data_IF_806086741867
#
_entry.id   IF_806086741867
#
_cell.length_a   1.000
_cell.length_b   1.000
_cell.length_c   1.000
_cell.angle_alpha   90.00
_cell.angle_beta   90.00
_cell.angle_gamma   90.00
#
_symmetry.space_group_name_H-M   'P 1'
#
loop_
_entity.id
_entity.type
_entity.pdbx_description
1 polymer ?
#
# COMPACT_ATOMS: atom_id res chain seq x y z
N UNK A 1 30.16 17.51 75.13
CA UNK A 1 30.69 19.09 75.83
C UNK A 1 29.87 18.30 76.90
N UNK A 2 30.65 17.91 77.91
CA UNK A 2 31.48 18.67 79.10
C UNK A 2 30.83 19.88 79.55
N UNK A 3 30.32 19.41 80.86
CA UNK A 3 29.56 20.29 82.11
C UNK A 3 29.65 19.23 83.17
N UNK A 4 30.68 19.23 83.50
CA UNK A 4 31.27 19.99 85.06
C UNK A 4 29.93 20.67 85.66
N UNK A 5 29.29 20.00 86.37
CA UNK A 5 29.09 20.52 87.75
C UNK A 5 29.78 19.65 88.70
N UNK A 6 30.93 20.83 89.40
CA UNK A 6 31.80 20.78 90.16
C UNK A 6 31.54 19.72 91.27
N UNK A 7 32.38 18.72 91.83
CA UNK A 7 33.02 18.71 93.23
C UNK A 7 34.00 19.84 93.38
N UNK A 8 33.23 20.50 94.53
CA UNK A 8 33.59 21.44 94.99
C UNK A 8 34.44 20.93 96.49
N UNK A 9 36.02 20.31 96.15
CA UNK A 9 37.14 20.18 97.01
C UNK A 9 36.73 21.22 98.12
N UNK A 10 36.03 21.08 99.40
CA UNK A 10 36.50 21.99 100.69
C UNK A 10 37.62 21.40 101.21
N UNK A 11 39.08 22.29 100.42
CA UNK A 11 40.12 21.84 100.99
C UNK A 11 40.04 22.15 102.79
N UNK A 12 41.00 21.32 103.21
CA UNK A 12 40.91 20.97 104.47
C UNK A 12 40.80 22.41 105.46
N UNK A 13 39.48 22.67 105.85
CA UNK A 13 39.41 23.60 106.93
C UNK A 13 39.27 22.87 108.09
N UNK A 14 39.81 22.98 109.00
CA UNK A 14 39.33 22.49 110.24
C UNK A 14 38.16 22.70 110.85
N UNK A 15 37.07 22.42 110.14
CA UNK A 15 35.41 22.91 110.62
C UNK A 15 35.12 23.16 111.63
N UNK A 16 35.13 24.66 112.18
CA UNK A 16 34.93 25.41 113.68
C UNK A 16 33.85 25.37 114.20
N UNK A 17 33.79 25.24 115.24
CA UNK A 17 31.84 25.35 115.90
C UNK A 17 31.51 26.93 115.67
N UNK A 18 30.71 26.93 115.07
CA UNK A 18 29.97 28.58 114.66
C UNK A 18 30.38 29.22 116.04
N UNK A 19 30.26 28.06 117.37
CA UNK A 19 29.28 29.25 118.52
C UNK A 19 30.61 29.58 118.99
N UNK A 20 31.73 28.74 118.86
CA UNK A 20 33.26 28.76 120.25
C UNK A 20 34.68 28.93 119.55
N UNK A 21 33.99 29.12 117.88
CA UNK A 21 35.80 28.85 116.68
C UNK A 21 36.13 28.14 117.38
N UNK A 22 36.14 27.09 118.36
CA UNK A 22 37.06 25.77 118.63
C UNK A 22 37.05 25.01 116.94
N UNK A 23 38.20 23.70 116.94
CA UNK A 23 38.31 23.07 115.92
C UNK A 23 37.31 21.78 116.74
N UNK A 24 36.26 21.81 115.27
CA UNK A 24 35.35 20.29 116.00
C UNK A 24 36.36 19.29 115.77
N UNK A 25 36.31 18.00 116.77
CA UNK A 25 36.54 16.75 116.62
C UNK A 25 35.36 16.19 116.33
N UNK A 26 35.39 15.36 114.70
CA UNK A 26 34.64 14.79 114.63
C UNK A 26 34.25 13.29 115.47
N UNK A 27 35.06 13.14 115.99
CA UNK A 27 34.66 11.97 116.79
C UNK A 27 33.27 12.38 117.82
N UNK A 28 33.26 13.82 118.11
CA UNK A 28 32.45 13.99 118.95
C UNK A 28 31.40 14.70 118.62
N UNK A 29 31.11 14.58 117.60
CA UNK A 29 29.63 14.96 116.64
C UNK A 29 29.13 13.61 116.56
N UNK A 30 28.01 13.59 117.17
CA UNK A 30 27.01 12.86 117.54
C UNK A 30 25.59 13.48 116.35
N UNK A 31 25.30 12.68 116.19
CA UNK A 31 23.96 13.42 114.92
C UNK A 31 22.98 13.65 115.81
N UNK A 32 22.04 14.41 116.08
CA UNK A 32 20.95 15.02 117.30
C UNK A 32 19.97 14.05 116.26
N UNK A 33 19.31 13.39 116.97
CA UNK A 33 18.02 12.23 116.55
C UNK A 33 17.07 12.94 116.45
N UNK A 34 17.04 13.78 117.57
CA UNK A 34 15.50 14.88 117.53
C UNK A 34 15.57 16.16 116.52
N UNK A 35 16.47 16.88 116.04
CA UNK A 35 16.77 17.06 114.95
C UNK A 35 16.38 16.61 113.85
N UNK A 36 17.30 15.06 113.37
CA UNK A 36 16.93 14.49 112.44
C UNK A 36 15.70 14.25 112.11
N UNK A 37 15.19 13.78 112.89
CA UNK A 37 13.41 13.61 113.26
C UNK A 37 12.44 14.57 112.94
N UNK A 38 13.22 15.72 112.96
CA UNK A 38 12.03 17.18 113.53
C UNK A 38 12.45 17.60 111.11
N UNK A 39 13.40 17.50 111.39
CA UNK A 39 13.88 17.23 109.60
C UNK A 39 12.90 16.71 108.72
N UNK A 40 12.76 15.39 109.18
CA UNK A 40 12.54 14.15 108.35
C UNK A 40 11.26 14.34 108.61
N UNK A 41 10.01 15.13 109.70
CA UNK A 41 8.62 15.05 109.79
C UNK A 41 8.21 16.81 109.04
N UNK A 42 9.09 17.44 108.63
CA UNK A 42 8.85 18.94 108.04
C UNK A 42 8.28 18.44 106.41
N UNK A 43 6.84 19.53 106.47
CA UNK A 43 6.05 19.38 105.20
C UNK A 43 7.26 20.18 104.21
N UNK A 44 7.05 19.28 102.82
CA UNK A 44 7.76 19.77 101.26
C UNK A 44 6.64 19.54 100.47
N UNK A 45 6.94 20.58 99.91
CA UNK A 45 6.24 20.57 98.41
C UNK A 45 6.82 19.58 97.40
N UNK A 46 6.29 18.94 96.33
CA UNK A 46 6.59 17.90 95.45
C UNK A 46 7.71 19.21 94.46
N UNK A 47 8.92 18.73 94.13
CA UNK A 47 9.69 19.20 92.86
C UNK A 47 8.76 19.90 91.72
N UNK A 48 7.35 18.88 91.37
CA UNK A 48 7.38 19.17 90.30
C UNK A 48 5.83 20.02 89.96
N UNK A 49 5.62 21.33 91.33
CA UNK A 49 5.06 21.92 91.77
C UNK A 49 4.65 22.77 90.14
N UNK A 50 5.64 23.35 89.46
CA UNK A 50 5.46 24.04 88.39
C UNK A 50 4.97 23.24 87.21
N UNK A 51 5.01 21.92 87.32
CA UNK A 51 4.57 21.01 85.93
C UNK A 51 3.10 20.58 86.28
N UNK A 52 2.42 20.93 87.59
CA UNK A 52 1.20 20.60 87.96
C UNK A 52 1.19 19.63 89.26
N UNK A 53 1.98 19.11 89.60
CA UNK A 53 2.23 18.09 91.04
C UNK A 53 1.58 18.81 92.17
N UNK A 54 0.35 18.67 92.70
CA UNK A 54 -0.06 19.03 94.14
C UNK A 54 -0.08 18.22 95.35
N UNK A 55 1.26 17.34 95.08
CA UNK A 55 1.71 16.88 95.97
C UNK A 55 2.51 17.66 98.20
N UNK A 56 1.97 17.32 98.72
CA UNK A 56 2.72 18.38 100.11
C UNK A 56 2.53 16.76 101.07
N UNK A 57 3.71 16.64 101.66
CA UNK A 57 3.77 15.64 102.82
C UNK A 57 5.27 15.74 103.62
N UNK A 58 5.48 14.98 104.20
CA UNK A 58 6.53 14.97 105.12
C UNK A 58 7.96 14.20 104.10
N UNK A 59 9.00 15.19 104.59
CA UNK A 59 10.32 14.68 104.13
C UNK A 59 10.65 13.33 103.53
N UNK A 60 10.56 12.57 104.77
CA UNK A 60 10.73 11.06 105.21
C UNK A 60 9.67 10.08 103.75
N UNK A 61 8.22 10.83 103.25
CA UNK A 61 8.03 10.03 102.17
C UNK A 61 8.22 10.94 100.57
N UNK A 62 8.67 11.77 100.69
CA UNK A 62 8.85 12.58 99.65
C UNK A 62 9.70 11.56 98.51
N UNK A 63 10.17 10.57 98.74
CA UNK A 63 11.45 9.49 97.55
C UNK A 63 10.34 8.69 97.20
N UNK A 64 9.20 8.51 98.25
CA UNK A 64 8.40 6.88 97.79
C UNK A 64 7.69 8.49 96.92
N UNK A 65 6.92 9.64 97.00
CA UNK A 65 5.93 10.37 96.06
C UNK A 65 6.65 10.06 94.69
N UNK A 66 8.36 10.67 94.82
CA UNK A 66 8.88 11.30 93.74
C UNK A 66 8.97 9.89 92.34
N UNK A 67 9.11 8.74 93.38
CA UNK A 67 8.78 7.25 92.41
C UNK A 67 7.76 7.17 91.89
N UNK A 68 6.51 7.03 91.88
CA UNK A 68 5.42 7.51 91.74
C UNK A 68 4.80 8.89 91.27
N UNK A 69 5.34 10.05 91.29
CA UNK A 69 4.95 10.92 90.59
C UNK A 69 4.65 11.36 88.99
N UNK A 70 3.11 11.48 88.84
CA UNK A 70 2.98 11.76 87.46
C UNK A 70 3.79 12.81 85.84
N UNK A 71 4.12 13.36 86.85
CA UNK A 71 4.81 14.90 86.61
C UNK A 71 6.41 14.84 86.46
N UNK A 72 6.85 13.67 87.11
CA UNK A 72 8.02 13.13 86.99
C UNK A 72 8.89 12.95 85.41
N UNK A 73 9.74 13.29 85.32
CA UNK A 73 10.31 13.12 83.96
C UNK A 73 11.44 12.55 83.71
N UNK A 74 10.91 11.25 82.95
CA UNK A 74 12.04 10.23 82.46
C UNK A 74 12.57 10.57 81.39
N UNK A 75 13.40 9.59 81.35
CA UNK A 75 14.03 9.59 79.67
C UNK A 75 13.50 8.13 78.95
N UNK A 76 12.76 8.70 78.00
CA UNK A 76 12.64 7.31 77.52
C UNK A 76 13.21 5.87 77.36
N UNK A 77 12.79 4.72 77.78
CA UNK A 77 13.54 3.60 77.84
C UNK A 77 14.10 3.20 77.06
N UNK A 78 13.66 3.43 75.27
CA UNK A 78 14.23 2.68 73.86
C UNK A 78 14.99 3.96 73.86
N UNK A 79 15.77 4.78 74.85
CA UNK A 79 16.55 5.52 74.57
C UNK A 79 16.75 6.58 73.35
N UNK A 80 15.47 7.01 72.85
CA UNK A 80 15.59 7.75 71.91
C UNK A 80 15.96 9.18 72.17
N UNK A 81 16.34 9.95 72.83
CA UNK A 81 16.76 10.83 73.05
C UNK A 81 15.55 11.94 73.54
N UNK A 82 14.31 11.52 73.84
CA UNK A 82 13.46 12.38 74.43
C UNK A 82 13.03 12.14 76.65
N UNK A 83 12.67 13.21 77.07
CA UNK A 83 12.68 12.91 78.26
C UNK A 83 11.18 13.50 78.55
N UNK A 84 10.23 13.00 79.35
CA UNK A 84 8.71 13.46 79.20
C UNK A 84 8.02 12.73 80.44
N UNK A 85 7.23 13.65 80.82
CA UNK A 85 6.86 13.50 82.09
C UNK A 85 6.12 11.82 82.10
N UNK A 86 6.18 10.91 83.26
CA UNK A 86 5.59 9.81 83.36
C UNK A 86 4.10 9.81 82.88
N UNK A 87 3.21 10.52 83.07
CA UNK A 87 2.02 10.40 82.37
C UNK A 87 1.82 10.32 80.78
N UNK A 88 2.99 11.06 79.87
CA UNK A 88 2.68 11.56 78.94
C UNK A 88 3.29 9.97 78.00
N UNK A 89 4.58 9.41 79.02
CA UNK A 89 5.56 8.49 78.47
C UNK A 89 4.64 7.09 77.88
N UNK A 90 3.29 6.71 78.28
CA UNK A 90 2.77 5.46 78.02
C UNK A 90 2.68 6.40 75.77
N UNK A 91 1.90 7.05 75.79
CA UNK A 91 1.41 7.66 74.63
C UNK A 91 2.63 8.01 73.94
N UNK A 92 3.77 8.14 74.31
CA UNK A 92 5.02 8.32 73.48
C UNK A 92 5.51 6.93 72.90
N UNK A 93 5.51 6.64 73.74
CA UNK A 93 5.72 5.05 73.42
C UNK A 93 5.08 4.38 72.51
N UNK A 94 3.56 4.49 72.33
CA UNK A 94 3.03 3.92 71.47
C UNK A 94 2.90 4.39 70.12
N UNK A 95 2.33 5.92 69.96
CA UNK A 95 2.20 6.80 69.21
C UNK A 95 3.61 7.51 68.01
N UNK A 96 4.38 7.92 69.18
CA UNK A 96 5.06 8.72 68.34
C UNK A 96 6.74 8.70 68.59
N UNK A 97 7.27 7.31 69.67
CA UNK A 97 8.42 7.10 69.86
C UNK A 97 9.25 6.64 67.96
N UNK A 98 10.45 7.23 67.88
CA UNK A 98 10.83 6.68 66.28
C UNK A 98 11.52 5.65 66.83
N UNK A 99 11.50 5.15 67.78
CA UNK A 99 12.03 3.72 68.17
C UNK A 99 11.09 3.03 68.84
N UNK A 100 9.81 3.37 68.19
CA UNK A 100 8.91 2.40 68.53
C UNK A 100 9.06 0.98 67.95
N UNK A 101 8.51 0.41 68.33
CA UNK A 101 8.36 -1.63 67.92
C UNK A 101 7.33 -1.14 66.89
N UNK A 102 7.97 -1.23 65.70
CA UNK A 102 6.04 -1.28 65.14
C UNK A 102 6.62 -3.14 64.03
N UNK A 103 5.07 -3.41 64.14
CA UNK A 103 5.39 -4.78 63.57
C UNK A 103 4.57 -4.66 62.27
N UNK A 104 5.11 -4.79 61.19
CA UNK A 104 4.57 -4.65 59.60
C UNK A 104 3.40 -6.02 59.40
N UNK A 105 2.06 -5.32 58.72
CA UNK A 105 0.76 -5.94 58.81
C UNK A 105 1.18 -7.16 57.34
N UNK A 106 1.95 -6.88 56.69
CA UNK A 106 2.58 -7.96 55.49
C UNK A 106 3.76 -9.06 56.06
N UNK A 107 4.62 -8.60 56.40
CA UNK A 107 5.41 -9.69 56.72
C UNK A 107 5.88 -10.30 58.67
N UNK A 108 5.19 -9.28 59.21
CA UNK A 108 4.89 -9.73 60.97
C UNK A 108 6.51 -9.56 61.46
N UNK A 109 7.06 -8.78 60.66
CA UNK A 109 8.54 -8.68 60.91
C UNK A 109 8.50 -6.85 62.24
N UNK A 110 9.43 -6.78 63.09
CA UNK A 110 9.30 -5.71 63.98
C UNK A 110 10.49 -4.89 63.83
N UNK A 111 9.97 -3.54 63.29
CA UNK A 111 11.38 -2.55 62.98
C UNK A 111 10.88 -1.66 64.24
N UNK A 112 12.23 -0.70 64.47
CA UNK A 112 12.18 0.48 64.58
C UNK A 112 11.30 1.73 64.22
N UNK A 113 10.59 2.88 64.62
CA UNK A 113 9.55 3.22 63.59
C UNK A 113 10.14 3.91 62.70
N UNK A 114 11.41 4.27 62.90
CA UNK A 114 12.12 5.45 61.65
C UNK A 114 12.40 4.90 60.76
N UNK A 115 12.66 3.13 60.86
CA UNK A 115 13.56 2.13 59.92
C UNK A 115 12.47 1.56 59.33
N UNK A 116 10.95 1.90 59.82
CA UNK A 116 9.53 0.98 59.16
C UNK A 116 9.15 2.27 58.36
N UNK A 117 9.08 3.75 58.93
CA UNK A 117 8.63 4.57 57.96
C UNK A 117 9.54 4.72 56.89
N UNK A 118 10.85 5.30 57.13
CA UNK A 118 11.97 5.62 55.70
C UNK A 118 12.34 4.23 55.00
N UNK A 119 12.12 3.12 55.31
CA UNK A 119 12.82 2.06 54.65
C UNK A 119 11.70 0.64 54.02
N UNK A 120 10.12 0.43 55.25
CA UNK A 120 10.17 -0.35 54.89
C UNK A 120 8.71 -0.31 54.30
N UNK A 121 7.92 0.82 54.80
CA UNK A 121 6.43 1.54 54.50
C UNK A 121 6.57 1.50 52.65
N UNK A 122 5.96 0.66 52.37
CA UNK A 122 5.16 0.57 51.11
C UNK A 122 6.27 -0.13 49.82
N UNK A 123 7.77 -0.43 50.42
CA UNK A 123 8.72 -1.42 50.46
C UNK A 123 8.56 -2.86 51.38
N UNK A 124 7.52 -3.50 51.25
CA UNK A 124 7.78 -4.20 51.90
C UNK A 124 7.48 -5.35 50.72
N UNK A 125 8.32 -6.50 50.87
CA UNK A 125 8.44 -7.77 50.11
C UNK A 125 7.27 -8.50 50.01
N UNK A 126 6.36 -8.75 51.01
CA UNK A 126 5.37 -9.64 51.43
C UNK A 126 4.28 -8.87 51.01
N UNK A 127 4.41 -7.51 51.01
CA UNK A 127 3.23 -7.10 50.59
C UNK A 127 2.25 -7.88 48.97
N UNK A 128 1.01 -7.92 48.99
CA UNK A 128 0.41 -8.49 47.86
C UNK A 128 0.16 -7.01 47.01
N UNK A 129 0.34 -7.41 45.43
CA UNK A 129 0.02 -6.28 44.15
C UNK A 129 -0.53 -6.93 43.56
N UNK A 130 -0.97 -5.89 42.44
CA UNK A 130 -1.83 -6.75 41.57
C UNK A 130 -0.66 -6.54 40.17
N UNK A 131 -0.84 -7.53 39.61
CA UNK A 131 0.09 -7.42 37.91
C UNK A 131 -0.12 -5.97 37.46
N UNK A 132 0.69 -5.29 36.94
CA UNK A 132 0.65 -4.61 35.88
C UNK A 132 0.12 -4.34 35.07
N UNK A 133 0.10 -6.03 34.06
CA UNK A 133 -0.14 -5.88 32.89
C UNK A 133 -2.04 -6.40 32.87
N UNK A 134 -2.13 -6.07 34.55
CA UNK A 134 -3.89 -6.48 34.52
C UNK A 134 -4.18 -8.05 34.28
N UNK A 135 -3.68 -8.80 34.42
CA UNK A 135 -3.83 -10.86 34.32
C UNK A 135 -4.84 -10.91 35.17
N UNK A 136 -4.82 -9.96 36.34
CA UNK A 136 -6.02 -10.65 37.22
C UNK A 136 -4.91 -11.57 38.55
N UNK A 137 -4.01 -11.71 38.51
CA UNK A 137 -2.95 -12.20 39.52
C UNK A 137 -2.90 -11.22 40.97
N UNK A 138 -2.88 -11.57 42.14
CA UNK A 138 -2.29 -11.10 43.27
C UNK A 138 -1.54 -12.08 43.70
N UNK A 139 -0.16 -11.21 43.83
CA UNK A 139 1.19 -12.20 44.39
C UNK A 139 2.22 -10.99 45.56
N UNK A 140 2.56 -11.44 46.02
CA UNK A 140 3.71 -10.89 46.57
C UNK A 140 4.83 -10.28 46.27
N UNK A 141 5.50 -9.15 46.46
CA UNK A 141 6.04 -8.07 45.89
C UNK A 141 7.55 -9.29 45.53
N UNK A 142 7.71 -9.72 45.93
CA UNK A 142 8.91 -10.25 45.63
C UNK A 142 8.81 -11.42 44.79
N UNK A 143 7.44 -12.27 43.82
CA UNK A 143 7.34 -13.07 43.24
C UNK A 143 6.75 -12.23 41.36
N UNK A 144 6.53 -10.83 42.02
CA UNK A 144 6.26 -10.20 40.60
C UNK A 144 6.64 -10.00 39.43
N UNK A 145 8.32 -9.71 39.98
CA UNK A 145 9.15 -9.82 38.75
C UNK A 145 9.00 -10.98 37.92
N UNK A 146 8.82 -12.49 38.59
CA UNK A 146 9.02 -14.04 37.76
C UNK A 146 8.08 -14.19 37.39
N UNK A 147 6.73 -13.40 37.67
CA UNK A 147 5.39 -13.53 37.08
C UNK A 147 5.27 -12.98 35.55
N UNK A 148 5.92 -11.94 36.02
CA UNK A 148 5.74 -10.61 34.80
C UNK A 148 6.56 -11.28 33.51
N UNK A 149 7.87 -11.65 34.01
CA UNK A 149 8.60 -12.36 32.78
C UNK A 149 8.13 -13.74 32.27
N UNK A 150 8.06 -14.42 32.81
CA UNK A 150 7.74 -16.11 32.96
C UNK A 150 6.47 -16.55 33.02
N UNK A 151 5.62 -16.07 33.55
CA UNK A 151 3.69 -17.33 34.18
C UNK A 151 2.87 -16.14 33.43
N UNK A 152 2.90 -14.94 33.67
CA UNK A 152 1.98 -13.82 33.05
C UNK A 152 1.48 -14.02 31.22
N UNK A 153 0.19 -14.11 31.45
CA UNK A 153 -0.05 -14.67 29.93
C UNK A 153 -0.22 -13.80 28.99
N UNK A 154 -0.78 -12.39 29.79
CA UNK A 154 -0.60 -10.87 29.15
C UNK A 154 1.09 -10.43 28.82
N UNK A 155 2.16 -11.18 29.36
CA UNK A 155 3.77 -10.59 29.35
C UNK A 155 3.56 -10.21 27.49
N UNK A 156 4.53 -9.19 27.49
CA UNK A 156 5.02 -8.81 25.96
C UNK A 156 5.94 -9.75 25.45
N UNK A 157 6.00 -10.25 24.15
CA UNK A 157 6.94 -11.59 23.90
C UNK A 157 6.99 -11.05 22.53
N UNK A 158 8.16 -11.32 21.60
CA UNK A 158 8.48 -11.26 20.63
C UNK A 158 8.14 -12.60 19.80
N UNK A 159 7.71 -12.36 18.78
CA UNK A 159 7.49 -13.17 17.75
C UNK A 159 8.70 -13.93 16.88
N UNK A 160 8.74 -15.11 17.30
CA UNK A 160 10.05 -15.91 16.48
C UNK A 160 10.11 -15.60 15.01
N UNK A 161 9.02 -15.61 14.49
CA UNK A 161 9.09 -15.21 12.80
C UNK A 161 8.82 -13.83 12.41
N UNK A 162 8.40 -12.76 12.88
CA UNK A 162 8.76 -11.19 12.46
C UNK A 162 9.35 -10.80 13.45
N UNK A 163 9.75 -10.98 14.91
CA UNK A 163 10.51 -10.15 15.77
C UNK A 163 9.25 -8.97 16.18
N UNK A 164 7.93 -9.06 16.09
CA UNK A 164 7.40 -7.90 16.64
C UNK A 164 6.73 -8.36 17.84
N UNK A 165 6.55 -7.35 19.14
CA UNK A 165 5.90 -7.29 20.04
C UNK A 165 4.61 -7.91 20.12
N UNK A 166 4.22 -8.64 20.82
CA UNK A 166 2.38 -9.49 21.23
C UNK A 166 2.40 -9.40 22.40
N UNK A 167 1.17 -9.55 22.76
CA UNK A 167 0.75 -10.35 24.74
C UNK A 167 0.58 -11.77 23.85
N UNK A 168 1.43 -12.69 24.98
CA UNK A 168 1.23 -14.12 24.58
C UNK A 168 0.06 -14.81 25.01
N UNK A 169 -1.21 -14.06 25.52
CA UNK A 169 -2.18 -14.45 24.87
C UNK A 169 -2.91 -14.53 23.27
N UNK A 170 -2.30 -13.67 22.92
CA UNK A 170 -2.81 -13.10 21.21
C UNK A 170 -1.80 -13.96 20.33
N UNK A 171 -0.56 -14.41 20.91
CA UNK A 171 0.61 -14.94 20.03
C UNK A 171 0.24 -15.91 18.96
N UNK A 172 -0.74 -16.69 19.31
CA UNK A 172 -0.97 -17.84 18.38
C UNK A 172 -2.04 -17.13 17.43
N UNK A 173 -3.14 -16.16 17.75
CA UNK A 173 -3.91 -16.03 16.58
C UNK A 173 -2.68 -15.03 15.58
N UNK A 174 -1.65 -14.45 16.38
CA UNK A 174 -0.83 -13.77 15.14
C UNK A 174 -0.26 -14.70 14.43
N UNK A 175 0.35 -15.86 15.19
CA UNK A 175 1.12 -17.32 14.06
C UNK A 175 -0.14 -17.46 13.22
N UNK A 176 -1.13 -17.34 13.19
CA UNK A 176 -2.04 -18.35 11.78
C UNK A 176 -1.93 -16.83 10.66
N UNK A 177 -1.63 -15.37 11.32
CA UNK A 177 -1.86 -14.42 9.79
C UNK A 177 0.01 -13.66 9.97
N UNK A 178 0.80 -14.43 10.49
CA UNK A 178 2.32 -13.80 10.43
C UNK A 178 2.44 -14.17 8.98
N UNK A 179 3.12 -13.19 8.00
CA UNK A 179 3.34 -13.21 7.23
C UNK A 179 5.20 -13.90 6.64
N UNK A 180 5.49 -14.23 7.93
CA UNK A 180 6.89 -14.67 8.20
C UNK A 180 6.76 -16.47 8.46
N UNK A 181 5.35 -16.71 8.86
CA UNK A 181 4.97 -18.18 9.75
C UNK A 181 5.86 -19.12 8.36
N UNK A 182 6.15 -19.89 8.94
CA UNK A 182 6.87 -21.00 8.25
C UNK A 182 5.60 -21.95 7.99
N UNK A 183 4.94 -22.23 6.16
CA UNK A 183 4.11 -23.33 5.54
C UNK A 183 4.57 -24.32 5.12
N UNK A 184 3.99 -25.18 5.17
CA UNK A 184 4.26 -26.27 3.75
C UNK A 184 3.32 -25.90 2.64
N UNK A 185 4.41 -26.35 1.75
CA UNK A 185 3.23 -26.13 -0.17
C UNK A 185 2.61 -26.60 0.39
N UNK A 186 0.97 -26.46 0.02
CA UNK A 186 0.04 -27.26 -0.66
C UNK A 186 -0.01 -28.18 -1.68
N UNK A 187 1.15 -28.39 -2.69
CA UNK A 187 0.74 -28.84 -3.65
C UNK A 187 2.36 -30.13 -3.13
N UNK A 188 2.73 -30.13 -2.00
CA UNK A 188 3.70 -31.07 -1.09
C UNK A 188 5.28 -31.00 -1.89
N UNK A 189 5.81 -30.28 -2.44
CA UNK A 189 6.59 -30.49 -3.46
C UNK A 189 8.64 -30.84 -2.62
N UNK A 190 7.83 -29.71 -1.71
CA UNK A 190 9.40 -30.12 -0.77
C UNK A 190 9.13 -30.06 0.94
N UNK A 191 9.50 -30.88 1.60
CA UNK A 191 9.79 -30.37 3.31
C UNK A 191 10.14 -28.98 3.98
N UNK A 192 11.07 -28.52 2.75
CA UNK A 192 11.44 -26.99 3.22
C UNK A 192 9.66 -25.93 3.54
N UNK A 193 10.20 -25.73 4.98
CA UNK A 193 8.79 -24.65 5.07
C UNK A 193 8.91 -23.35 4.41
N UNK A 194 7.72 -22.51 3.69
CA UNK A 194 8.17 -21.73 3.33
C UNK A 194 7.43 -20.42 3.72
N UNK A 195 8.26 -19.19 3.60
CA UNK A 195 7.41 -18.12 4.14
C UNK A 195 6.02 -18.20 3.73
N UNK A 196 4.90 -17.56 4.87
CA UNK A 196 3.35 -17.49 4.32
C UNK A 196 3.39 -16.39 3.48
N UNK A 197 4.38 -15.13 3.15
CA UNK A 197 4.25 -13.83 2.44
C UNK A 197 4.61 -14.63 1.29
N UNK A 198 5.63 -15.39 0.80
CA UNK A 198 6.12 -16.32 -0.51
C UNK A 198 5.33 -16.88 -1.07
N UNK A 199 4.43 -17.85 -0.37
CA UNK A 199 3.46 -19.13 -0.74
C UNK A 199 2.54 -19.08 -2.08
N UNK A 200 2.41 -17.68 -2.51
CA UNK A 200 1.48 -17.77 -3.78
C UNK A 200 2.42 -17.83 -4.80
N UNK A 201 3.75 -16.78 -4.59
CA UNK A 201 4.99 -16.46 -5.65
C UNK A 201 5.15 -18.14 -6.12
N UNK A 202 5.63 -18.88 -4.74
CA UNK A 202 6.26 -20.45 -5.02
C UNK A 202 5.45 -21.09 -5.84
N UNK A 203 3.59 -21.28 -5.48
CA UNK A 203 2.71 -21.75 -6.69
C UNK A 203 2.40 -21.98 -7.50
N UNK A 204 2.60 -20.43 -7.82
CA UNK A 204 2.40 -19.94 -8.90
C UNK A 204 3.66 -19.53 -9.88
N UNK A 205 4.88 -19.22 -9.28
CA UNK A 205 5.73 -19.26 -10.11
C UNK A 205 7.40 -20.19 -10.12
N UNK A 206 7.46 -21.04 -8.91
CA UNK A 206 8.34 -21.93 -8.46
C UNK A 206 8.20 -22.96 -8.66
N UNK A 207 6.65 -23.59 -8.01
CA UNK A 207 6.00 -24.98 -7.26
C UNK A 207 7.14 -26.13 -8.63
N UNK A 208 7.47 -27.35 -8.22
CA UNK A 208 7.69 -28.07 -8.86
C UNK A 208 6.39 -28.88 -9.36
N UNK A 209 5.94 -28.99 -8.63
CA UNK A 209 5.02 -29.84 -8.08
C UNK A 209 3.30 -29.12 -8.80
N UNK A 210 3.27 -27.73 -8.61
CA UNK A 210 2.43 -27.43 -9.38
C UNK A 210 2.10 -27.78 -10.86
N UNK A 211 0.63 -28.09 -11.17
CA UNK A 211 0.02 -28.37 -12.30
C UNK A 211 -0.31 -27.22 -13.20
N UNK A 212 0.60 -27.29 -14.07
CA UNK A 212 0.44 -26.02 -14.97
C UNK A 212 -0.21 -26.61 -16.44
N UNK A 213 -0.60 -25.48 -17.23
CA UNK A 213 -1.44 -25.56 -18.64
C UNK A 213 -0.29 -25.47 -19.52
N UNK A 214 -0.02 -26.34 -20.86
CA UNK A 214 1.03 -26.12 -21.88
C UNK A 214 0.91 -24.52 -22.49
N UNK A 215 2.40 -24.24 -22.54
CA UNK A 215 2.59 -23.00 -23.14
C UNK A 215 1.93 -22.82 -24.50
N UNK A 216 1.37 -23.90 -25.62
CA UNK A 216 0.51 -24.13 -26.73
C UNK A 216 -1.04 -23.96 -26.43
N UNK A 217 -1.50 -23.75 -25.05
CA UNK A 217 -3.09 -23.66 -24.91
C UNK A 217 -3.67 -22.65 -25.58
N UNK A 218 -3.35 -21.60 -26.03
CA UNK A 218 -4.23 -20.67 -27.04
C UNK A 218 -4.23 -21.01 -28.63
N UNK A 219 -3.14 -21.93 -28.90
CA UNK A 219 -3.11 -22.63 -30.26
C UNK A 219 -4.00 -23.80 -30.33
N UNK A 220 -4.46 -24.24 -28.91
CA UNK A 220 -5.47 -25.63 -28.86
C UNK A 220 -4.76 -26.48 -27.97
N UNK A 221 -3.68 -26.66 -27.36
CA UNK A 221 -3.30 -27.93 -26.63
C UNK A 221 -3.79 -28.02 -25.37
N UNK A 222 -4.34 -28.55 -25.05
CA UNK A 222 -5.43 -29.17 -23.49
C UNK A 222 -4.34 -29.56 -22.69
N UNK A 223 -3.38 -29.96 -22.74
CA UNK A 223 -2.53 -30.84 -21.81
C UNK A 223 -1.67 -30.07 -20.07
N UNK A 224 -2.21 -30.66 -18.95
CA UNK A 224 -1.71 -30.19 -18.02
C UNK A 224 -0.93 -31.06 -17.44
N UNK A 225 -0.21 -30.98 -16.93
CA UNK A 225 0.70 -31.69 -15.76
C UNK A 225 1.73 -30.68 -14.79
N UNK A 226 2.26 -31.46 -13.80
CA UNK A 226 2.95 -30.69 -12.80
C UNK A 226 4.38 -29.74 -13.60
N UNK A 227 4.76 -28.89 -13.18
CA UNK A 227 5.96 -28.09 -14.31
C UNK A 227 7.43 -28.92 -14.32
N UNK A 228 7.75 -29.70 -13.56
CA UNK A 228 8.42 -30.81 -13.43
C UNK A 228 8.70 -31.75 -15.02
N UNK A 229 7.35 -32.11 -14.89
CA UNK A 229 6.94 -33.01 -16.38
C UNK A 229 6.49 -32.37 -17.43
N UNK A 230 6.52 -30.92 -17.31
CA UNK A 230 6.08 -29.93 -18.56
C UNK A 230 7.33 -29.99 -19.61
N UNK A 231 8.67 -29.72 -19.44
CA UNK A 231 9.55 -29.91 -20.31
C UNK A 231 9.64 -31.30 -21.08
N UNK A 232 9.66 -32.35 -20.32
CA UNK A 232 9.55 -33.84 -21.20
C UNK A 232 7.71 -33.54 -22.18
N UNK A 233 6.78 -33.31 -21.83
CA UNK A 233 6.20 -32.92 -22.66
C UNK A 233 5.95 -32.44 -23.51
N UNK A 234 6.40 -31.03 -23.74
CA UNK A 234 6.85 -30.42 -24.45
C UNK A 234 8.02 -30.92 -26.10
N UNK A 235 8.99 -31.30 -24.81
CA UNK A 235 10.02 -32.26 -25.94
C UNK A 235 9.48 -33.04 -27.04
N UNK A 236 8.61 -34.08 -25.98
CA UNK A 236 7.75 -35.72 -27.19
C UNK A 236 6.71 -34.99 -27.73
N UNK A 237 5.94 -33.76 -27.84
CA UNK A 237 5.01 -33.48 -28.57
C UNK A 237 5.33 -32.11 -29.63
N UNK A 238 6.50 -32.25 -29.82
CA UNK A 238 7.07 -30.64 -30.43
C UNK A 238 6.09 -30.83 -31.91
N UNK A 239 6.01 -32.22 -32.99
CA UNK A 239 5.56 -32.11 -33.77
C UNK A 239 4.04 -32.00 -33.71
N UNK A 240 3.08 -32.02 -32.93
CA UNK A 240 2.15 -32.14 -32.41
C UNK A 240 1.72 -29.78 -32.03
N UNK A 241 2.88 -29.82 -31.42
CA UNK A 241 2.62 -28.55 -31.59
C UNK A 241 2.91 -27.20 -32.88
N UNK A 242 4.05 -27.83 -33.54
CA UNK A 242 4.52 -27.15 -34.55
C UNK A 242 3.07 -27.20 -35.94
N UNK A 243 2.52 -28.20 -35.16
CA UNK A 243 1.40 -28.64 -36.42
C UNK A 243 -0.15 -27.73 -35.58
N UNK A 244 -0.32 -26.82 -34.61
CA UNK A 244 -1.36 -26.32 -34.25
C UNK A 244 -0.45 -25.18 -34.37
N UNK A 245 1.02 -24.62 -34.48
CA UNK A 245 0.91 -23.26 -34.72
C UNK A 245 1.09 -22.76 -36.13
N UNK A 246 1.21 -24.22 -36.99
CA UNK A 246 0.63 -23.66 -38.46
C UNK A 246 -0.66 -23.77 -38.70
N UNK A 247 -1.75 -24.32 -38.23
CA UNK A 247 -3.00 -24.16 -38.25
C UNK A 247 -3.44 -22.63 -37.81
N UNK A 248 -2.93 -22.60 -36.76
CA UNK A 248 -2.95 -21.05 -35.93
C UNK A 248 -3.01 -20.00 -36.99
N UNK A 249 -1.59 -20.17 -37.99
CA UNK A 249 -1.07 -19.53 -38.54
C UNK A 249 -2.06 -18.92 -39.41
N UNK A 250 -2.04 -20.14 -40.62
CA UNK A 250 -3.30 -20.42 -41.57
C UNK A 250 -4.17 -19.76 -41.16
N UNK A 251 -4.91 -19.63 -40.16
CA UNK A 251 -6.38 -19.16 -39.76
C UNK A 251 -6.31 -17.64 -39.50
N UNK A 252 -5.17 -17.72 -39.07
CA UNK A 252 -4.94 -15.96 -38.71
C UNK A 252 -4.72 -15.45 -40.13
N UNK A 253 -4.05 -16.04 -41.24
CA UNK A 253 -3.70 -15.65 -42.48
C UNK A 253 -4.81 -15.33 -43.15
N UNK A 254 -6.18 -16.33 -42.85
CA UNK A 254 -7.43 -16.57 -43.75
C UNK A 254 -8.32 -14.99 -43.16
N UNK A 255 -8.16 -14.86 -41.55
CA UNK A 255 -9.01 -13.79 -41.49
C UNK A 255 -8.63 -12.48 -41.54
N UNK A 256 -7.13 -12.08 -41.58
CA UNK A 256 -6.60 -11.13 -42.15
C UNK A 256 -7.03 -11.17 -43.55
N UNK A 257 -7.07 -12.06 -44.73
CA UNK A 257 -7.35 -11.58 -46.08
C UNK A 257 -8.82 -11.39 -46.13
N UNK A 258 -9.75 -11.82 -44.93
CA UNK A 258 -11.11 -11.89 -45.41
C UNK A 258 -11.94 -10.08 -44.92
N UNK A 259 -10.85 -9.84 -43.52
CA UNK A 259 -10.85 -8.46 -43.25
C UNK A 259 -10.21 -7.02 -44.11
N UNK A 260 -9.24 -7.79 -45.34
CA UNK A 260 -8.89 -6.84 -46.48
C UNK A 260 -9.69 -6.74 -47.52
N UNK A 261 -10.34 -8.02 -47.41
CA UNK A 261 -11.51 -8.07 -48.61
C UNK A 261 -12.68 -7.58 -47.85
N UNK A 262 -13.26 -7.21 -46.69
CA UNK A 262 -13.89 -6.91 -46.28
C UNK A 262 -14.23 -4.90 -45.97
N UNK A 263 -12.57 -4.46 -45.89
CA UNK A 263 -12.30 -3.11 -45.82
C UNK A 263 -12.36 -2.37 -47.48
N UNK A 264 -11.63 -3.40 -48.79
CA UNK A 264 -11.79 -3.33 -50.00
C UNK A 264 -13.44 -3.02 -50.55
N UNK A 265 -14.26 -3.90 -49.75
CA UNK A 265 -15.64 -3.47 -50.28
C UNK A 265 -16.56 -2.15 -49.86
N UNK A 266 -16.41 -2.29 -48.45
CA UNK A 266 -16.42 -0.83 -47.82
C UNK A 266 -16.00 0.07 -48.98
N UNK A 267 -14.63 0.87 -49.21
CA UNK A 267 -14.12 2.03 -49.85
C UNK A 267 -14.23 1.92 -50.94
N UNK A 268 -14.82 0.96 -52.00
CA UNK A 268 -15.27 1.29 -53.36
C UNK A 268 -16.74 1.08 -53.27
N UNK A 269 -17.57 1.49 -52.49
CA UNK A 269 -18.70 2.37 -52.59
C UNK A 269 -18.90 3.62 -53.44
N UNK A 270 -19.32 4.24 -54.50
CA UNK A 270 -18.25 5.71 -54.85
C UNK A 270 -19.63 6.47 -54.71
N UNK A 271 -20.98 6.01 -54.49
CA UNK A 271 -22.21 6.68 -55.17
C UNK A 271 -22.49 7.50 -56.00
N UNK A 272 -21.91 6.67 -56.95
CA UNK A 272 -21.50 7.66 -58.61
C UNK A 272 -20.35 8.31 -58.68
N UNK A 273 -19.56 8.57 -57.59
CA UNK A 273 -18.44 9.54 -58.00
C UNK A 273 -17.07 8.90 -57.16
N UNK A 274 -16.27 8.24 -58.61
CA UNK A 274 -14.88 7.92 -58.10
C UNK A 274 -14.32 8.73 -58.42
N UNK A 275 -13.27 8.58 -57.93
CA UNK A 275 -11.83 9.75 -57.92
C UNK A 275 -10.55 8.95 -57.40
N UNK A 276 -9.90 9.15 -58.63
CA UNK A 276 -8.68 8.04 -59.13
C UNK A 276 -8.05 9.05 -59.31
N UNK A 277 -6.46 8.86 -58.01
CA UNK A 277 -5.27 10.03 -58.37
C UNK A 277 -4.44 8.63 -58.80
N UNK A 278 -3.65 9.13 -59.74
CA UNK A 278 -2.46 8.28 -60.30
C UNK A 278 -0.80 8.95 -60.42
N UNK A 279 -0.50 8.44 -59.16
CA UNK A 279 0.94 8.77 -58.42
C UNK A 279 2.19 8.73 -59.52
N UNK A 280 3.34 9.05 -59.84
CA UNK A 280 4.44 8.60 -60.10
C UNK A 280 4.07 9.05 -61.41
N UNK A 281 3.45 10.55 -62.21
CA UNK A 281 2.99 10.16 -63.74
C UNK A 281 4.28 10.30 -64.59
N UNK A 282 5.20 10.89 -64.30
CA UNK A 282 6.30 10.86 -64.93
C UNK A 282 7.04 9.85 -65.51
N UNK A 283 6.77 8.89 -64.68
CA UNK A 283 7.63 7.83 -65.04
C UNK A 283 6.48 6.81 -65.79
N UNK A 284 4.95 6.63 -65.26
CA UNK A 284 4.38 6.08 -65.84
C UNK A 284 3.76 6.55 -67.61
N UNK A 285 4.24 7.97 -67.73
CA UNK A 285 4.00 8.64 -68.86
C UNK A 285 5.54 8.07 -69.76
N UNK A 286 6.65 8.22 -69.11
CA UNK A 286 7.81 7.79 -70.44
C UNK A 286 7.76 6.23 -70.44
N UNK A 287 7.16 5.36 -69.31
CA UNK A 287 6.66 3.93 -69.56
C UNK A 287 5.77 3.39 -71.06
N UNK A 288 5.26 4.67 -71.14
CA UNK A 288 3.72 4.87 -71.89
C UNK A 288 3.89 5.37 -73.22
N UNK A 289 5.29 5.92 -73.29
CA UNK A 289 6.02 6.56 -74.48
C UNK A 289 6.74 5.42 -75.38
N UNK A 290 7.26 4.64 -74.95
CA UNK A 290 8.27 3.23 -75.46
C UNK A 290 7.49 2.20 -75.22
N UNK A 291 6.26 1.75 -74.76
CA UNK A 291 5.03 0.92 -74.88
C UNK A 291 4.29 1.61 -74.46
N UNK A 292 2.74 0.75 -75.49
CA UNK A 292 1.27 1.06 -74.93
C UNK A 292 1.21 0.52 -73.72
N UNK A 293 0.79 1.10 -72.76
CA UNK A 293 0.13 0.87 -71.28
C UNK A 293 -0.87 1.36 -71.04
N UNK A 294 -2.04 0.36 -70.93
CA UNK A 294 -3.21 0.79 -70.14
C UNK A 294 -2.95 0.73 -68.37
N UNK A 295 -3.06 1.67 -68.29
CA UNK A 295 -3.53 1.94 -66.80
C UNK A 295 -4.66 1.85 -66.28
N UNK A 296 -5.36 0.81 -65.35
CA UNK A 296 -6.58 0.20 -64.97
C UNK A 296 -6.50 0.55 -63.73
N UNK A 297 -7.61 1.42 -62.89
CA UNK A 297 -8.41 1.56 -61.83
C UNK A 297 -8.68 0.31 -60.88
N UNK A 298 -8.40 0.40 -59.75
CA UNK A 298 -9.20 -0.79 -58.90
C UNK A 298 -10.78 -0.43 -59.26
N UNK A 299 -11.20 -1.92 -59.18
CA UNK A 299 -13.04 -1.97 -59.33
C UNK A 299 -13.68 -1.15 -58.60
N UNK A 300 -14.70 -0.76 -58.96
CA UNK A 300 -16.05 0.41 -57.86
C UNK A 300 -17.03 -0.12 -58.41
N UNK A 301 -17.85 0.20 -57.47
CA UNK A 301 -19.44 -0.01 -57.84
C UNK A 301 -20.10 1.74 -57.82
N UNK A 302 -21.10 1.89 -58.94
CA UNK A 302 -21.54 2.85 -58.86
C UNK A 302 -22.80 3.31 -57.61
N UNK A 303 -22.96 2.12 -56.67
CA UNK A 303 -23.77 2.11 -55.75
C UNK A 303 -23.34 1.28 -54.82
N UNK A 304 -24.17 1.23 -53.82
CA UNK A 304 -24.38 0.21 -52.82
C UNK A 304 -24.74 -1.67 -53.31
N UNK A 305 -24.94 -1.64 -54.21
CA UNK A 305 -25.69 -2.38 -55.13
C UNK A 305 -26.04 -2.37 -55.97
N UNK A 306 -24.83 -1.31 -56.75
CA UNK A 306 -24.82 -1.01 -58.69
C UNK A 306 -23.75 -2.10 -59.35
N UNK A 307 -23.51 -1.16 -60.40
CA UNK A 307 -23.22 -1.67 -61.24
C UNK A 307 -21.59 -1.69 -60.59
N UNK A 308 -20.52 -2.91 -61.36
CA UNK A 308 -19.20 -2.61 -60.74
C UNK A 308 -18.64 -2.41 -62.49
N UNK A 309 -17.50 -1.43 -62.10
CA UNK A 309 -16.91 -0.46 -63.48
C UNK A 309 -15.22 -0.56 -62.90
N UNK A 310 -14.47 -0.22 -63.74
CA UNK A 310 -13.36 0.47 -63.91
C UNK A 310 -12.93 1.14 -64.71
N UNK A 311 -12.16 2.37 -64.26
CA UNK A 311 -11.54 3.11 -65.34
C UNK A 311 -10.35 2.73 -65.63
N UNK A 312 -10.16 3.21 -67.16
CA UNK A 312 -8.41 2.82 -67.62
C UNK A 312 -8.53 4.65 -68.68
N UNK A 313 -7.19 4.42 -68.72
CA UNK A 313 -6.26 5.64 -69.05
C UNK A 313 -4.73 5.17 -69.46
N UNK A 314 -4.98 5.61 -70.94
CA UNK A 314 -3.57 5.94 -71.69
C UNK A 314 -3.03 7.04 -71.74
N UNK A 315 -1.93 7.56 -70.63
CA UNK A 315 -1.30 8.64 -70.47
C UNK A 315 -0.86 8.90 -72.17
N UNK A 316 -0.03 8.47 -72.84
CA UNK A 316 0.38 9.04 -74.13
C UNK A 316 -0.95 8.43 -75.31
N UNK A 317 -1.72 8.15 -74.51
CA UNK A 317 -2.81 8.04 -75.86
C UNK A 317 -2.78 6.63 -76.49
N UNK A 318 -4.54 6.20 -76.88
CA UNK A 318 -3.92 5.10 -77.49
C UNK A 318 -5.10 4.72 -79.00
N UNK A 319 -4.73 4.25 -80.34
CA UNK A 319 -5.46 4.67 -81.03
C UNK A 319 -5.43 6.01 -81.95
N UNK A 320 -6.48 6.63 -82.17
CA UNK A 320 -6.57 7.69 -82.85
C UNK A 320 -5.90 8.74 -82.11
N UNK A 321 -5.72 9.06 -80.62
CA UNK A 321 -5.38 9.95 -79.67
C UNK A 321 -3.56 9.35 -79.27
N UNK A 322 -3.41 8.47 -80.15
CA UNK A 322 -1.77 7.92 -79.50
C UNK A 322 -0.80 9.10 -79.83
N UNK A 323 0.14 9.14 -79.17
CA UNK A 323 1.38 10.05 -78.54
C UNK A 323 0.69 11.69 -78.56
N UNK A 324 -0.13 11.70 -78.79
CA UNK A 324 -0.99 13.28 -78.66
C UNK A 324 -1.75 13.77 -77.59
N UNK A 325 -2.83 12.98 -77.06
CA UNK A 325 -3.63 12.77 -76.55
C UNK A 325 -3.38 11.75 -75.02
N UNK A 326 -4.18 12.58 -74.26
CA UNK A 326 -4.40 11.41 -73.20
C UNK A 326 -6.11 10.96 -73.66
N UNK A 327 -5.81 9.15 -73.38
CA UNK A 327 -6.90 8.51 -73.50
C UNK A 327 -7.65 7.69 -72.01
N UNK A 328 -9.21 8.29 -72.31
CA UNK A 328 -9.73 7.54 -71.07
C UNK A 328 -10.84 6.87 -71.66
N UNK A 329 -11.00 5.36 -70.66
CA UNK A 329 -12.15 4.62 -71.08
C UNK A 329 -12.81 4.16 -69.75
N UNK A 330 -14.01 3.36 -69.92
CA UNK A 330 -15.06 2.92 -68.85
C UNK A 330 -14.87 1.60 -69.48
N UNK A 331 -14.92 0.61 -68.09
CA UNK A 331 -15.01 -1.13 -68.44
C UNK A 331 -16.57 -1.45 -67.37
N UNK A 332 -17.21 -1.71 -67.96
CA UNK A 332 -18.00 -2.86 -67.61
C UNK A 332 -17.86 -4.03 -66.36
N UNK A 333 -17.79 -4.60 -65.27
CA UNK A 333 -17.24 -5.70 -65.19
C UNK A 333 -18.13 -6.64 -64.32
N UNK A 334 -18.23 -7.96 -64.71
CA UNK A 334 -19.37 -8.47 -63.97
C UNK A 334 -18.85 -8.38 -62.24
N UNK A 335 -20.53 -7.99 -61.62
CA UNK A 335 -21.09 -7.90 -60.41
C UNK A 335 -21.61 -8.45 -59.51
N UNK A 336 -21.78 -8.96 -58.44
CA UNK A 336 -22.63 -9.50 -57.54
C UNK A 336 -23.86 -9.36 -57.46
N UNK A 337 -24.28 -7.85 -58.16
CA UNK A 337 -25.73 -7.96 -58.35
C UNK A 337 -26.04 -7.55 -59.81
N UNK A 338 -25.19 -8.01 -60.57
CA UNK A 338 -25.67 -7.59 -62.18
C UNK A 338 -27.12 -8.43 -62.18
N UNK A 339 -27.57 -9.79 -61.54
CA UNK A 339 -29.24 -9.95 -61.71
C UNK A 339 -30.07 -9.45 -61.76
N UNK A 340 -30.31 -8.36 -60.76
CA UNK A 340 -30.75 -7.18 -60.27
C UNK A 340 -30.87 -6.40 -60.85
N UNK A 341 -29.98 -5.75 -61.89
CA UNK A 341 -29.68 -4.21 -61.93
C UNK A 341 -30.65 -4.45 -63.58
N UNK A 342 -30.85 -3.58 -64.46
CA UNK A 342 -31.16 -3.13 -65.59
C UNK A 342 -29.96 -2.80 -66.78
N UNK A 343 -30.73 -3.61 -67.65
CA UNK A 343 -29.58 -4.36 -68.99
C UNK A 343 -30.23 -3.93 -70.22
N UNK A 344 -29.70 -3.09 -71.29
CA UNK A 344 -28.15 -2.18 -71.54
C UNK A 344 -28.29 -1.35 -70.22
N UNK A 345 -26.09 -1.32 -69.69
CA UNK A 345 -26.40 -0.03 -69.15
C UNK A 345 -26.77 1.63 -70.04
N UNK A 346 -27.63 2.06 -69.30
CA UNK A 346 -28.03 3.25 -70.10
C UNK A 346 -27.74 4.73 -68.91
N UNK A 347 -26.73 4.53 -67.53
CA UNK A 347 -26.63 6.09 -66.85
C UNK A 347 -25.68 6.76 -67.58
N UNK A 348 -25.98 8.30 -67.66
CA UNK A 348 -25.04 8.69 -68.34
C UNK A 348 -23.84 8.75 -67.37
N UNK A 349 -22.33 9.02 -68.31
CA UNK A 349 -21.12 8.56 -67.34
C UNK A 349 -20.23 10.24 -68.33
N UNK A 350 -19.89 10.62 -66.69
CA UNK A 350 -18.86 11.67 -67.20
C UNK A 350 -17.10 11.25 -66.77
N UNK A 351 -15.95 11.55 -67.28
CA UNK A 351 -15.26 11.53 -67.12
C UNK A 351 -14.21 13.34 -67.02
N UNK A 352 -13.63 13.50 -65.82
CA UNK A 352 -12.95 14.66 -65.44
C UNK A 352 -11.87 14.50 -64.87
N UNK A 353 -10.76 15.19 -65.54
CA UNK A 353 -9.31 15.53 -65.20
C UNK A 353 -9.74 17.19 -64.10
N UNK A 354 -8.84 16.67 -62.79
CA UNK A 354 -8.99 18.09 -61.84
C UNK A 354 -8.00 18.92 -62.15
N UNK A 355 -8.27 20.48 -62.21
CA UNK A 355 -7.40 21.32 -62.52
C UNK A 355 -6.80 21.53 -60.39
N UNK A 356 -5.77 21.16 -60.40
CA UNK A 356 -5.16 21.04 -58.45
C UNK A 356 -4.86 22.42 -58.63
N UNK A 357 -5.23 23.37 -58.87
CA UNK A 357 -4.87 24.76 -58.43
C UNK A 357 -5.50 25.22 -56.86
N UNK A 358 -4.60 25.61 -55.94
CA UNK A 358 -5.21 25.74 -54.93
C UNK A 358 -6.41 26.74 -54.39
N UNK A 359 -6.65 27.21 -55.24
CA UNK A 359 -7.65 28.38 -55.21
C UNK A 359 -8.85 27.46 -55.61
N UNK A 360 -10.11 27.32 -55.16
CA UNK A 360 -10.80 26.68 -55.51
C UNK A 360 -11.88 27.35 -56.68
N UNK A 361 -11.66 28.87 -56.98
CA UNK A 361 -13.00 29.32 -57.84
C UNK A 361 -11.92 30.07 -59.32
N UNK A 362 -10.87 28.96 -59.26
CA UNK A 362 -9.82 29.05 -60.57
C UNK A 362 -9.83 28.10 -61.41
N UNK A 363 -10.24 27.06 -60.50
CA UNK A 363 -9.99 25.47 -60.84
C UNK A 363 -10.71 25.45 -62.10
N UNK A 364 -10.64 24.77 -63.38
CA UNK A 364 -11.00 24.30 -64.62
C UNK A 364 -10.72 23.05 -65.39
N UNK A 365 -11.66 21.98 -64.19
CA UNK A 365 -11.75 21.18 -64.74
C UNK A 365 -11.91 20.50 -66.51
N UNK A 366 -11.44 19.83 -66.25
CA UNK A 366 -11.56 19.32 -68.19
C UNK A 366 -12.82 18.26 -68.12
N UNK A 367 -13.58 18.70 -68.67
CA UNK A 367 -15.07 17.33 -68.01
C UNK A 367 -15.56 16.58 -69.92
N UNK A 368 -15.65 15.96 -70.19
CA UNK A 368 -16.55 14.89 -71.32
C UNK A 368 -17.70 14.19 -70.78
N UNK A 369 -18.82 14.13 -71.41
CA UNK A 369 -19.84 12.85 -71.10
C UNK A 369 -20.59 12.51 -72.06
N UNK A 370 -20.72 11.21 -71.80
CA UNK A 370 -21.74 10.51 -72.79
C UNK A 370 -22.85 9.47 -72.19
N UNK A 371 -23.91 9.44 -72.79
CA UNK A 371 -25.04 8.89 -72.87
C UNK A 371 -24.75 7.26 -73.48
N UNK A 372 -24.98 6.14 -72.70
CA UNK A 372 -24.76 5.06 -73.27
C UNK A 372 -25.20 4.61 -74.56
N UNK A 373 -25.41 4.15 -75.61
CA UNK A 373 -26.44 3.69 -76.46
C UNK A 373 -26.51 2.23 -76.32
N UNK A 374 -27.63 1.80 -75.74
CA UNK A 374 -28.13 0.72 -75.97
C UNK A 374 -28.18 -0.80 -76.80
N UNK A 375 -27.62 0.11 -78.16
CA UNK A 375 -26.44 -1.19 -79.27
C UNK A 375 -25.34 -1.48 -78.81
N UNK A 376 -24.82 -0.39 -77.99
CA UNK A 376 -23.26 -0.66 -78.15
C UNK A 376 -22.73 -2.09 -77.19
N UNK A 377 -22.18 -2.59 -77.38
CA UNK A 377 -21.61 -4.29 -77.00
C UNK A 377 -21.00 -4.05 -75.40
N UNK A 378 -20.57 -2.95 -75.45
CA UNK A 378 -19.40 -2.50 -74.05
C UNK A 378 -20.42 -2.48 -72.74
N UNK A 379 -21.71 -1.95 -73.20
CA UNK A 379 -22.65 -1.71 -72.14
C UNK A 379 -23.64 -2.46 -72.07
N UNK A 380 -23.72 -4.34 -72.76
CA UNK A 380 -24.76 -5.35 -72.26
C UNK A 380 -23.83 -6.10 -71.05
N UNK A 381 -25.04 -6.69 -70.65
CA UNK A 381 -24.86 -7.73 -69.35
C UNK A 381 -23.18 -8.25 -69.30
N UNK A 382 -22.72 -8.35 -68.36
CA UNK A 382 -20.97 -8.79 -68.62
C UNK A 382 -21.58 -10.25 -67.91
N UNK A 383 -20.83 -11.35 -68.82
CA UNK A 383 -21.26 -12.63 -68.58
C UNK A 383 -19.53 -13.29 -68.09
N UNK A 384 -18.60 -12.83 -68.29
CA UNK A 384 -17.31 -12.93 -68.05
C UNK A 384 -16.32 -11.71 -68.17
N UNK A 385 -15.30 -11.22 -67.23
CA UNK A 385 -14.05 -10.70 -67.81
C UNK A 385 -13.48 -10.78 -69.01
N UNK A 386 -13.59 -9.99 -69.89
CA UNK A 386 -12.75 -10.49 -71.29
C UNK A 386 -11.60 -9.98 -71.66
N UNK A 387 -11.23 -9.29 -71.00
CA UNK A 387 -9.76 -8.25 -70.82
C UNK A 387 -9.85 -7.36 -72.33
N UNK A 388 -10.93 -7.09 -72.69
CA UNK A 388 -11.66 -6.44 -73.49
C UNK A 388 -11.54 -4.82 -73.63
N UNK A 389 -10.91 -4.26 -74.15
CA UNK A 389 -11.01 -2.37 -74.16
C UNK A 389 -12.37 -1.82 -73.37
N UNK A 390 -12.31 -0.85 -72.87
CA UNK A 390 -13.75 -0.32 -72.27
C UNK A 390 -13.91 0.38 -73.75
N UNK A 391 -15.16 1.33 -73.53
CA UNK A 391 -15.87 2.49 -74.27
C UNK A 391 -15.43 3.48 -73.70
N UNK A 392 -14.88 4.86 -74.41
CA UNK A 392 -14.09 5.42 -73.96
C UNK A 392 -13.74 7.05 -75.23
N UNK A 393 -12.72 7.47 -74.96
CA UNK A 393 -12.14 8.81 -75.61
C UNK A 393 -11.13 8.73 -75.99
N UNK A 394 -10.41 7.88 -77.00
CA UNK A 394 -9.26 8.15 -77.52
C UNK A 394 -8.51 9.45 -77.52
N UNK A 395 -9.37 10.31 -78.05
CA UNK A 395 -8.55 12.24 -77.45
C UNK A 395 -9.70 12.63 -76.87
N UNK A 396 -8.94 12.52 -75.45
CA UNK A 396 -9.67 13.27 -74.26
C UNK A 396 -9.30 14.17 -73.83
N UNK A 397 -7.80 14.95 -73.93
CA UNK A 397 -7.51 15.61 -73.66
C UNK A 397 -5.85 15.70 -74.93
N UNK A 398 -5.60 16.84 -75.08
CA UNK A 398 -4.57 16.89 -75.86
C UNK A 398 -3.10 16.94 -74.95
N UNK A 399 -2.25 16.78 -74.94
CA UNK A 399 -0.71 16.83 -74.02
C UNK A 399 -0.30 18.30 -73.53
N UNK A 400 -0.73 19.47 -74.71
CA UNK A 400 -0.05 20.60 -74.50
C UNK A 400 -1.17 20.91 -73.65
N UNK A 401 -2.60 20.83 -73.54
CA UNK A 401 -3.46 21.78 -72.96
C UNK A 401 -3.30 20.99 -71.33
N UNK A 402 -3.18 20.17 -70.88
CA UNK A 402 -2.15 18.97 -69.75
C UNK A 402 -1.31 19.77 -69.27
N UNK A 403 -0.42 20.77 -70.07
CA UNK A 403 0.86 21.56 -69.36
C UNK A 403 0.23 22.94 -69.74
N UNK A 404 -1.29 23.48 -69.69
CA UNK A 404 -1.65 24.71 -69.53
C UNK A 404 -2.33 25.31 -68.04
N UNK A 405 -2.37 24.41 -67.35
CA UNK A 405 -2.79 24.98 -65.75
C UNK A 405 -2.08 23.22 -64.77
N UNK A 406 -2.48 23.70 -63.58
CA UNK A 406 -2.24 22.39 -62.65
C UNK A 406 -2.80 21.06 -63.14
N UNK A 407 -3.12 20.29 -63.77
CA UNK A 407 -3.62 19.47 -64.34
C UNK A 407 -2.68 18.18 -63.52
N UNK A 408 -1.85 18.26 -64.00
CA UNK A 408 -0.41 17.53 -63.22
C UNK A 408 0.38 18.28 -62.31
N UNK A 409 0.01 18.07 -60.98
CA UNK A 409 0.58 18.24 -59.67
C UNK A 409 1.07 17.39 -59.23
N UNK A 410 2.40 17.43 -58.45
CA UNK A 410 3.19 16.77 -57.25
C UNK A 410 3.23 15.21 -57.73
N UNK A 411 3.72 15.43 -58.69
CA UNK A 411 3.66 14.36 -59.76
C UNK A 411 2.46 13.24 -59.91
N UNK A 412 1.16 13.81 -60.10
CA UNK A 412 -0.20 13.24 -60.21
C UNK A 412 -0.99 13.92 -61.03
N UNK A 413 -1.95 13.23 -61.70
CA UNK A 413 -3.04 13.31 -61.88
C UNK A 413 -4.29 12.86 -61.40
N UNK A 414 -4.89 13.38 -61.48
CA UNK A 414 -6.42 12.97 -60.92
C UNK A 414 -7.58 13.19 -61.48
N UNK A 415 -8.45 11.77 -61.66
CA UNK A 415 -9.48 11.65 -63.12
C UNK A 415 -10.33 11.27 -61.54
N UNK A 416 -11.77 11.67 -62.02
CA UNK A 416 -13.48 11.58 -61.80
C UNK A 416 -13.66 10.94 -63.03
N UNK A 417 -14.68 9.56 -62.30
CA UNK A 417 -15.54 9.18 -62.94
C UNK A 417 -16.95 9.62 -62.40
N UNK A 418 -17.75 10.05 -63.17
CA UNK A 418 -19.41 10.44 -62.46
C UNK A 418 -20.39 9.36 -63.31
N UNK A 419 -20.88 8.55 -62.18
CA UNK A 419 -22.15 7.89 -63.49
C UNK A 419 -23.47 8.82 -62.05
N UNK A 420 -24.24 8.72 -63.11
CA UNK A 420 -25.23 9.80 -63.33
C UNK A 420 -26.40 8.87 -62.06
N UNK A 421 -27.44 9.39 -61.64
CA UNK A 421 -28.02 8.20 -60.75
C UNK A 421 -29.56 8.30 -60.94
N UNK A 422 -30.50 7.53 -61.50
CA UNK A 422 -31.92 7.46 -62.02
C UNK A 422 -32.79 8.85 -60.94
N UNK A 423 -32.37 9.13 -59.60
CA UNK A 423 -32.91 10.08 -58.83
C UNK A 423 -32.67 11.38 -59.89
N UNK A 424 -31.38 11.70 -60.47
CA UNK A 424 -31.55 13.08 -60.65
C UNK A 424 -32.20 13.57 -62.49
N UNK A 425 -33.24 12.61 -62.96
CA UNK A 425 -33.58 12.52 -64.49
C UNK A 425 -35.39 13.30 -63.60
N UNK A 426 -35.14 13.55 -62.83
CA UNK A 426 -36.67 14.38 -62.63
C UNK A 426 -36.51 15.71 -61.94
N UNK A 427 -36.10 16.88 -62.50
CA UNK A 427 -36.30 18.38 -62.23
C UNK A 427 -37.02 18.94 -64.21
N UNK A 428 -38.23 19.51 -63.74
CA UNK A 428 -38.52 19.85 -64.93
C UNK A 428 -37.70 20.96 -65.57
#
# INVERSE_FOLDING_TARGET
>A
MRGRTSRRHCSGGVSKCPEDDRPLDYAQIYPDEELTTEVMNSLVRCRNVKDGCRWVGKLQILQVHLDECPFDALPCPLRCGAVLPRLDLEDHLEFTCCRRQVVCEFCSKKFPGDVYEKQHSGQCISEVMWCENKCGARLERRFLANHMRNECHKRTVLCQFCSREFVQETLQTHQYQCPRYPVVCPNRCDPTKIPREDLDLHVTELCPSATISCSFRDAGCKHKCPRFSMEKHTAENVQHHLKLMCDLSKTQQTQITQLCNALYSLTHITDGEFIWKISNYKQKFLESAYKSVELVSEPFYTARYGYKMAASVFLNGNGAGEGKYLSVYIKILPGEYDNILEWPFILPISFSIYDQNIDYDLRANITESFVPDPTWKHFQKPVKDTGALGFGYPKFVSHEILKTRDYIKDDSIIIKVKVDSYRNCTSP
#
